data_IF_590724876988
#
_entry.id   IF_590724876988
#
_cell.length_a   1.000
_cell.length_b   1.000
_cell.length_c   1.000
_cell.angle_alpha   90.00
_cell.angle_beta   90.00
_cell.angle_gamma   90.00
#
_symmetry.space_group_name_H-M   'P 1'
#
loop_
_entity.id
_entity.type
_entity.pdbx_description
1 polymer ?
#
# COMPACT_ATOMS: atom_id res chain seq x y z
N UNK A 1 5.81 5.25 -11.34
CA UNK A 1 4.88 4.53 -10.71
C UNK A 1 3.47 4.37 -11.02
N UNK A 2 3.04 3.07 -11.14
CA UNK A 2 1.63 2.98 -11.68
C UNK A 2 0.48 2.87 -10.83
N UNK A 3 -0.52 4.22 -11.21
CA UNK A 3 -1.90 4.62 -10.92
C UNK A 3 -2.73 3.68 -11.23
N UNK A 4 -2.51 2.56 -10.73
CA UNK A 4 -3.92 1.07 -10.86
C UNK A 4 -4.17 1.19 -9.69
N UNK A 5 -5.37 0.39 -9.92
CA UNK A 5 -6.13 0.01 -8.49
C UNK A 5 -5.61 -1.30 -8.15
N UNK A 6 -5.45 -1.88 -7.13
CA UNK A 6 -5.11 -2.90 -6.39
C UNK A 6 -6.10 -3.75 -5.69
N UNK A 7 -5.82 -4.91 -5.90
CA UNK A 7 -6.34 -5.97 -5.47
C UNK A 7 -5.40 -6.77 -4.47
N UNK A 8 -5.41 -6.84 -3.15
CA UNK A 8 -4.72 -7.51 -1.91
C UNK A 8 -5.70 -8.87 -1.64
N UNK A 9 -4.43 -9.79 -1.63
CA UNK A 9 -5.30 -10.84 -0.59
C UNK A 9 -4.61 -10.80 0.60
N UNK A 10 -5.74 -10.71 1.81
CA UNK A 10 -4.86 -10.36 2.77
C UNK A 10 -4.09 -11.44 3.77
N UNK A 11 -3.02 -10.34 4.56
CA UNK A 11 -1.35 -11.60 4.97
C UNK A 11 -1.36 -10.46 6.25
N UNK A 12 -0.92 -11.25 7.21
CA UNK A 12 -0.33 -11.17 8.33
C UNK A 12 0.25 -9.12 8.08
N UNK A 13 1.24 -9.23 7.23
CA UNK A 13 1.71 -7.85 7.04
C UNK A 13 1.10 -6.79 5.99
N UNK A 14 0.27 -7.31 5.29
CA UNK A 14 -0.15 -5.96 5.09
C UNK A 14 -1.30 -5.85 5.97
N UNK A 15 -2.03 -6.42 6.84
CA UNK A 15 -3.13 -6.28 8.49
C UNK A 15 -2.31 -5.08 8.88
N UNK A 16 -1.01 -5.33 9.20
CA UNK A 16 -0.16 -5.15 10.57
C UNK A 16 0.39 -3.76 9.93
N UNK A 17 1.21 -3.50 8.68
CA UNK A 17 1.52 -2.52 8.23
C UNK A 17 1.01 -1.61 6.95
N UNK A 18 0.41 -2.24 6.32
CA UNK A 18 -0.42 -0.73 4.99
C UNK A 18 -1.63 -0.90 5.41
N UNK A 19 -2.14 -2.06 6.21
CA UNK A 19 -3.71 -1.46 6.22
C UNK A 19 -4.24 -0.48 7.03
N UNK A 20 -3.70 -0.22 8.42
CA UNK A 20 -3.76 0.95 8.76
C UNK A 20 -2.97 2.17 8.30
N UNK A 21 -2.66 2.23 7.54
CA UNK A 21 -2.31 3.53 6.37
C UNK A 21 -3.22 4.20 5.64
N UNK A 22 -4.54 2.98 5.57
CA UNK A 22 -5.69 4.00 4.76
C UNK A 22 -5.59 3.83 3.61
N UNK A 23 -4.93 2.35 2.84
CA UNK A 23 -4.70 2.22 1.11
C UNK A 23 -6.11 1.88 0.79
N UNK A 24 -6.74 2.44 -0.41
CA UNK A 24 -7.83 2.24 -0.64
C UNK A 24 -7.74 0.67 -1.63
N UNK A 25 -8.17 -0.45 -1.31
CA UNK A 25 -7.97 -1.37 -1.95
C UNK A 25 -8.84 -2.19 -2.37
N UNK A 26 -8.95 -3.68 -2.63
CA UNK A 26 -10.19 -4.93 -2.95
C UNK A 26 -9.43 -5.78 -1.83
N UNK A 27 -9.99 -5.96 -0.85
CA UNK A 27 -9.59 -7.11 -0.04
C UNK A 27 -10.22 -8.06 -0.10
N UNK A 28 -9.74 -8.93 -0.84
CA UNK A 28 -9.51 -10.68 -0.56
C UNK A 28 -9.41 -11.71 0.85
N UNK A 29 -10.06 -12.68 1.34
CA UNK A 29 -9.31 -13.29 2.16
C UNK A 29 -9.87 -14.85 2.22
N UNK A 30 -8.18 -15.20 1.48
CA UNK A 30 -8.26 -16.23 1.15
C UNK A 30 -9.10 -16.88 -0.47
N UNK A 31 -9.91 -16.33 -0.57
CA UNK A 31 -10.75 -16.44 -1.67
C UNK A 31 -11.33 -15.71 -2.31
N UNK A 32 -11.74 -15.45 -3.45
CA UNK A 32 -12.73 -14.28 -4.26
C UNK A 32 -13.91 -14.48 -3.79
N UNK A 33 -14.37 -13.61 -3.37
CA UNK A 33 -16.06 -13.08 -2.68
C UNK A 33 -16.50 -12.54 -3.89
N UNK A 34 -18.32 -12.43 -3.94
CA UNK A 34 -18.80 -11.76 -4.75
C UNK A 34 -18.70 -10.02 -4.50
N UNK A 35 -18.78 -9.66 -3.19
CA UNK A 35 -18.31 -8.24 -3.21
C UNK A 35 -17.07 -7.72 -3.60
N UNK A 36 -16.19 -8.31 -4.11
CA UNK A 36 -14.82 -8.25 -4.03
C UNK A 36 -14.90 -8.33 -5.87
N UNK A 37 -15.42 -9.15 -6.32
CA UNK A 37 -16.12 -9.16 -8.16
C UNK A 37 -16.99 -7.64 -8.21
N UNK A 38 -17.98 -7.14 -7.07
CA UNK A 38 -19.12 -6.21 -7.74
C UNK A 38 -17.68 -5.15 -7.39
N UNK A 39 -17.53 -4.92 -6.48
CA UNK A 39 -16.00 -3.61 -5.99
C UNK A 39 -15.13 -3.28 -7.49
N UNK A 40 -14.45 -5.05 -7.99
CA UNK A 40 -13.75 -4.39 -8.96
C UNK A 40 -14.81 -3.99 -10.74
N UNK A 41 -15.78 -4.75 -10.46
CA UNK A 41 -16.68 -4.04 -11.81
C UNK A 41 -17.34 -2.50 -11.30
N UNK A 42 -17.36 -2.04 -10.20
CA UNK A 42 -17.64 -0.44 -9.89
C UNK A 42 -16.48 0.03 -10.44
N UNK A 43 -15.14 -0.36 -9.39
CA UNK A 43 -14.19 0.61 -9.84
C UNK A 43 -13.71 0.30 -12.25
N UNK A 44 -13.81 -0.17 -12.08
CA UNK A 44 -13.69 -0.05 -14.26
C UNK A 44 -15.18 0.27 -14.53
N UNK A 45 -16.24 0.17 -14.09
CA UNK A 45 -17.15 1.48 -14.34
C UNK A 45 -17.22 2.75 -14.25
N UNK A 46 -16.56 2.84 -13.49
CA UNK A 46 -16.74 4.43 -13.15
C UNK A 46 -15.62 5.30 -12.85
N UNK A 47 -14.75 5.70 -13.66
CA UNK A 47 -13.28 6.04 -14.18
C UNK A 47 -12.69 7.36 -13.01
N UNK A 48 -13.69 8.03 -12.71
CA UNK A 48 -13.45 9.03 -11.30
C UNK A 48 -13.11 8.60 -10.14
N UNK A 49 -13.88 7.13 -9.38
CA UNK A 49 -13.82 6.38 -8.79
C UNK A 49 -12.27 5.83 -8.66
N UNK A 50 -12.07 5.22 -9.78
CA UNK A 50 -11.10 4.47 -9.89
C UNK A 50 -9.45 5.30 -9.86
N UNK A 51 -10.14 6.53 -10.49
CA UNK A 51 -8.69 7.91 -10.29
C UNK A 51 -8.46 8.20 -9.14
N UNK A 52 -9.70 8.75 -8.11
CA UNK A 52 -9.70 9.12 -6.88
C UNK A 52 -8.65 7.73 -5.98
N UNK A 53 -9.40 6.53 -5.78
CA UNK A 53 -8.41 5.41 -5.53
C UNK A 53 -7.31 5.70 -5.87
N UNK A 54 -6.64 5.30 -6.94
CA UNK A 54 -5.35 5.39 -7.49
C UNK A 54 -4.41 6.63 -6.99
N UNK A 55 -5.15 7.69 -7.11
CA UNK A 55 -4.42 9.08 -6.45
C UNK A 55 -4.28 9.24 -5.22
N UNK A 56 -5.31 8.54 -4.04
CA UNK A 56 -5.10 8.46 -2.53
C UNK A 56 -4.09 7.69 -2.41
N UNK A 57 -4.05 6.26 -2.80
CA UNK A 57 -3.04 5.45 -2.53
C UNK A 57 -1.54 5.74 -3.63
N UNK A 58 -1.50 6.30 -4.33
CA UNK A 58 -0.37 7.22 -4.88
C UNK A 58 0.04 8.10 -3.60
N UNK A 59 -0.16 8.74 -3.19
CA UNK A 59 0.17 10.49 -1.91
C UNK A 59 0.19 9.32 -0.84
N UNK A 60 -0.10 8.14 -0.26
CA UNK A 60 0.47 7.30 0.52
C UNK A 60 1.03 6.53 0.63
N UNK A 61 1.39 6.14 -0.51
CA UNK A 61 3.05 5.24 -0.81
C UNK A 61 4.22 6.38 -0.82
N UNK A 62 4.17 7.68 -1.35
CA UNK A 62 4.94 8.47 -1.17
C UNK A 62 5.34 8.63 0.16
N UNK A 63 4.12 9.15 0.51
CA UNK A 63 4.42 9.44 2.12
C UNK A 63 5.08 8.19 3.09
N UNK A 64 4.92 7.32 2.96
CA UNK A 64 4.77 5.83 3.81
C UNK A 64 5.87 5.05 3.07
N UNK A 65 6.50 5.23 2.04
CA UNK A 65 7.32 3.73 1.15
C UNK A 65 7.97 4.39 0.07
N UNK A 66 8.01 5.59 -0.03
CA UNK A 66 9.14 6.52 -0.82
C UNK A 66 10.42 5.89 -0.32
N UNK A 67 11.30 6.11 -1.44
CA UNK A 67 12.81 5.77 -1.23
C UNK A 67 13.67 6.84 -0.41
N UNK A 68 12.61 7.95 0.02
CA UNK A 68 13.79 8.73 0.43
C UNK A 68 12.87 8.52 2.20
N UNK A 69 11.81 8.59 2.01
CA UNK A 69 11.24 7.60 3.59
C UNK A 69 12.13 6.13 4.17
N UNK A 70 12.61 5.39 3.25
CA UNK A 70 13.38 4.27 3.45
C UNK A 70 14.75 4.66 3.69
N UNK A 71 15.80 5.62 3.00
CA UNK A 71 16.96 6.21 3.27
C UNK A 71 17.06 6.80 4.43
N UNK A 72 16.06 7.70 5.01
CA UNK A 72 15.69 8.73 6.40
C UNK A 72 15.92 7.30 7.40
N UNK A 73 15.12 6.04 7.19
CA UNK A 73 14.86 5.20 8.15
C UNK A 73 16.00 4.44 8.46
N UNK A 74 17.07 4.41 7.12
CA UNK A 74 18.24 3.94 6.90
C UNK A 74 19.43 4.44 7.72
N UNK A 75 19.53 5.63 7.65
CA UNK A 75 20.18 6.78 8.42
C UNK A 75 19.79 6.87 9.88
N UNK A 76 19.04 7.11 10.02
CA UNK A 76 18.26 7.06 11.62
C UNK A 76 18.98 5.31 12.23
N UNK A 77 18.96 4.41 11.45
CA UNK A 77 18.89 3.07 12.10
C UNK A 77 20.58 2.88 12.40
N UNK A 78 21.44 3.55 11.36
CA UNK A 78 22.93 2.85 11.03
C UNK A 78 23.60 4.11 12.46
N UNK A 79 22.53 5.31 12.82
CA UNK A 79 22.88 6.04 13.76
C UNK A 79 22.85 5.49 14.80
N UNK A 80 21.80 4.96 15.53
CA UNK A 80 20.68 4.31 16.31
C UNK A 80 21.76 2.96 17.09
N UNK A 81 22.50 2.17 15.66
CA UNK A 81 23.01 0.26 15.94
C UNK A 81 24.03 0.61 14.88
N UNK A 82 25.10 1.21 15.38
CA UNK A 82 26.58 1.57 14.83
C UNK A 82 26.96 0.09 14.68
N UNK A 83 26.99 -0.55 15.76
CA UNK A 83 27.29 -2.20 15.57
C UNK A 83 26.95 -3.03 14.68
N UNK A 84 25.74 -3.22 14.03
CA UNK A 84 25.39 -3.32 12.83
C UNK A 84 25.65 -2.91 11.28
N UNK A 85 26.32 -1.90 11.23
CA UNK A 85 26.53 -1.33 10.13
C UNK A 85 28.37 -0.51 9.90
N UNK A 86 28.61 -0.92 10.81
CA UNK A 86 30.14 -0.93 11.06
C UNK A 86 31.20 -2.34 10.66
N UNK A 87 32.06 -2.44 9.94
CA UNK A 87 33.21 -3.28 9.82
C UNK A 87 34.71 -2.76 10.64
#
# INVERSE_FOLDING_TARGET
YFNKPVVVNTYSIYAKDIKPKGFSVIELDGYVTKDAVEKTKQILAEPKFCQEMVEHNYELGKRFFSYDVLRRRLDIAAIKYPELFGS
#
